data_IF_553153191686
#
_entry.id   IF_553153191686
#
_cell.length_a   1.000
_cell.length_b   1.000
_cell.length_c   1.000
_cell.angle_alpha   90.00
_cell.angle_beta   90.00
_cell.angle_gamma   90.00
#
_symmetry.space_group_name_H-M   'P 1'
#
loop_
_entity.id
_entity.type
_entity.pdbx_description
1 polymer ?
#
# COMPACT_ATOMS: atom_id res chain seq x y z
N UNK A 1 -35.93 -51.49 14.85
CA UNK A 1 -34.89 -50.14 15.85
C UNK A 1 -33.98 -50.02 14.99
N UNK A 2 -34.28 -48.77 13.95
CA UNK A 2 -33.34 -48.32 13.27
C UNK A 2 -32.45 -47.14 14.49
N UNK A 3 -31.43 -47.77 14.36
CA UNK A 3 -30.14 -46.75 15.62
C UNK A 3 -30.30 -45.24 14.59
N UNK A 4 -30.23 -44.43 15.61
CA UNK A 4 -30.11 -42.72 15.21
C UNK A 4 -28.49 -42.78 15.03
N UNK A 5 -27.84 -42.27 14.41
CA UNK A 5 -26.51 -42.40 14.35
C UNK A 5 -25.75 -41.00 14.95
N UNK A 6 -25.03 -41.13 16.45
CA UNK A 6 -24.78 -40.64 17.33
C UNK A 6 -24.03 -39.38 16.29
N UNK A 7 -24.46 -38.57 16.59
CA UNK A 7 -23.90 -37.20 16.24
C UNK A 7 -22.11 -37.12 16.77
N UNK A 8 -21.05 -37.14 15.75
CA UNK A 8 -19.85 -37.62 16.26
C UNK A 8 -19.60 -35.90 16.56
N UNK A 9 -18.73 -35.67 17.60
CA UNK A 9 -18.23 -34.31 18.35
C UNK A 9 -17.87 -33.58 17.40
N UNK A 10 -18.12 -31.97 17.33
CA UNK A 10 -17.52 -31.42 16.16
C UNK A 10 -15.67 -31.51 16.06
N UNK A 11 -15.02 -31.38 15.21
CA UNK A 11 -13.73 -31.07 15.32
C UNK A 11 -13.20 -29.54 15.71
N UNK A 12 -12.13 -29.65 15.93
CA UNK A 12 -11.64 -28.51 16.51
C UNK A 12 -11.64 -27.28 15.27
N UNK A 13 -11.17 -27.84 14.27
CA UNK A 13 -11.66 -26.64 12.64
C UNK A 13 -13.26 -26.04 12.64
N UNK A 14 -13.92 -27.39 13.02
CA UNK A 14 -15.35 -27.07 12.55
C UNK A 14 -15.94 -25.84 13.96
N UNK A 15 -15.57 -26.02 15.28
CA UNK A 15 -15.57 -25.34 16.88
C UNK A 15 -15.22 -24.04 15.93
N UNK A 16 -14.07 -23.71 15.87
CA UNK A 16 -13.16 -23.02 15.18
C UNK A 16 -14.56 -21.92 14.39
N UNK A 17 -14.86 -22.25 12.90
CA UNK A 17 -15.46 -22.10 12.64
C UNK A 17 -17.07 -21.62 12.73
N UNK A 18 -17.48 -22.51 13.17
CA UNK A 18 -18.68 -21.62 14.15
C UNK A 18 -18.63 -20.30 15.06
N UNK A 19 -17.05 -20.55 15.78
CA UNK A 19 -16.83 -19.50 16.46
C UNK A 19 -16.67 -17.72 15.77
N UNK A 20 -15.95 -18.39 14.22
CA UNK A 20 -15.91 -17.16 13.51
C UNK A 20 -16.60 -16.29 12.71
N UNK A 21 -18.39 -17.33 12.56
CA UNK A 21 -19.39 -16.92 11.70
C UNK A 21 -20.17 -16.40 12.93
N UNK A 22 -20.39 -16.72 14.11
CA UNK A 22 -20.76 -16.15 15.40
C UNK A 22 -19.90 -14.63 15.54
N UNK A 23 -18.58 -14.47 14.88
CA UNK A 23 -18.45 -12.84 15.16
C UNK A 23 -18.15 -12.17 14.24
N UNK A 24 -19.31 -12.57 13.20
CA UNK A 24 -19.40 -12.25 11.64
C UNK A 24 -18.86 -12.15 11.05
N UNK A 25 -17.55 -12.95 10.68
CA UNK A 25 -16.28 -13.47 9.37
C UNK A 25 -17.04 -13.86 8.59
N UNK A 26 -17.33 -13.42 7.41
CA UNK A 26 -17.46 -14.48 6.47
C UNK A 26 -16.35 -15.00 5.63
N UNK A 27 -15.09 -15.03 5.66
CA UNK A 27 -14.00 -15.40 5.47
C UNK A 27 -13.30 -16.28 6.46
N UNK A 28 -12.49 -17.49 6.36
CA UNK A 28 -11.96 -18.18 7.27
C UNK A 28 -10.61 -17.52 7.82
N UNK A 29 -10.25 -17.24 9.33
CA UNK A 29 -9.16 -16.34 9.78
C UNK A 29 -8.16 -16.98 9.72
N UNK A 30 -7.23 -16.72 8.82
CA UNK A 30 -5.58 -17.82 9.13
C UNK A 30 -4.96 -17.73 10.94
N UNK A 31 -5.41 -18.68 11.63
CA UNK A 31 -5.37 -18.27 12.67
C UNK A 31 -3.81 -18.20 13.39
N UNK A 32 -2.87 -19.24 12.50
CA UNK A 32 -1.64 -19.15 12.74
C UNK A 32 -1.12 -17.92 12.22
N UNK A 33 -1.68 -16.87 11.73
CA UNK A 33 -0.78 -15.62 11.04
C UNK A 33 -1.27 -14.72 12.21
N UNK A 34 -2.97 -14.79 12.05
CA UNK A 34 -3.15 -13.93 13.41
C UNK A 34 -3.13 -13.67 14.67
N UNK A 35 -2.50 -14.56 15.59
CA UNK A 35 -2.13 -15.42 16.33
C UNK A 35 -0.37 -14.63 16.21
N UNK A 36 0.48 -15.13 15.17
CA UNK A 36 1.65 -14.36 15.23
C UNK A 36 1.96 -13.21 15.81
N UNK A 37 0.83 -12.61 14.52
CA UNK A 37 1.48 -11.28 14.46
C UNK A 37 0.40 -10.43 15.89
N UNK A 38 -0.22 -11.29 16.45
CA UNK A 38 -0.61 -10.92 18.26
C UNK A 38 0.25 -10.76 19.11
N UNK A 39 1.02 -12.05 19.09
CA UNK A 39 2.13 -12.18 19.98
C UNK A 39 3.27 -11.53 19.44
N UNK A 40 3.62 -11.26 17.69
CA UNK A 40 4.93 -10.19 17.57
C UNK A 40 4.77 -8.86 18.53
N UNK A 41 3.14 -8.24 18.26
CA UNK A 41 2.79 -6.90 18.84
C UNK A 41 2.88 -7.19 20.77
N UNK A 42 2.63 -7.91 21.08
CA UNK A 42 2.71 -7.98 22.78
C UNK A 42 3.87 -8.22 22.89
N UNK A 43 5.18 -8.86 22.33
CA UNK A 43 6.34 -8.92 22.41
C UNK A 43 6.89 -7.48 22.42
N UNK A 44 6.95 -7.02 21.55
CA UNK A 44 7.15 -5.69 21.09
C UNK A 44 6.76 -4.76 21.76
N UNK A 45 5.73 -4.36 22.77
CA UNK A 45 5.17 -3.63 23.49
C UNK A 45 6.10 -3.59 24.55
N UNK A 46 6.04 -5.24 24.86
CA UNK A 46 6.91 -5.75 26.83
C UNK A 46 8.16 -5.39 26.54
N UNK A 47 9.12 -5.77 25.06
CA UNK A 47 9.95 -5.23 25.17
C UNK A 47 10.65 -3.83 24.79
N UNK A 48 9.78 -3.19 24.23
CA UNK A 48 9.83 -1.33 24.47
C UNK A 48 9.99 -0.50 25.62
N UNK A 49 8.84 -1.21 26.80
CA UNK A 49 8.69 -0.96 27.90
C UNK A 49 9.84 -1.15 28.83
N UNK A 50 10.04 -2.51 28.68
CA UNK A 50 11.47 -3.06 29.33
C UNK A 50 13.04 -2.60 29.41
N UNK A 51 13.26 -2.12 27.59
CA UNK A 51 14.46 -2.20 27.57
C UNK A 51 14.79 -1.11 26.29
N UNK A 52 13.52 -0.32 25.74
CA UNK A 52 13.53 0.72 24.64
C UNK A 52 13.77 2.09 25.52
N UNK A 53 13.64 2.11 26.61
CA UNK A 53 13.39 3.45 27.11
C UNK A 53 14.61 3.32 28.38
N UNK A 54 15.10 4.52 28.61
CA UNK A 54 15.17 5.63 27.68
C UNK A 54 15.86 5.30 26.11
N UNK A 55 15.26 6.00 25.01
CA UNK A 55 15.72 5.60 23.50
C UNK A 55 16.98 6.81 23.29
N UNK A 56 18.14 6.06 22.80
CA UNK A 56 18.90 7.14 22.31
C UNK A 56 18.49 7.71 20.82
N UNK A 57 18.78 8.96 20.87
CA UNK A 57 18.24 9.66 19.36
C UNK A 57 18.50 9.22 18.24
N UNK A 58 19.62 8.62 18.26
CA UNK A 58 19.87 7.53 16.85
C UNK A 58 19.58 6.56 16.77
N UNK A 59 18.53 5.93 17.87
CA UNK A 59 17.74 4.69 17.24
C UNK A 59 16.84 5.39 16.55
N UNK A 60 15.76 6.68 17.00
CA UNK A 60 14.99 7.19 16.58
C UNK A 60 15.78 7.65 14.79
N UNK A 61 16.62 8.15 14.81
CA UNK A 61 17.16 8.36 13.27
C UNK A 61 17.08 7.36 12.70
N UNK A 62 18.07 6.26 12.84
CA UNK A 62 17.76 5.04 12.46
C UNK A 62 16.29 4.48 12.27
N UNK A 63 15.34 4.46 13.28
CA UNK A 63 14.12 4.07 12.78
C UNK A 63 13.20 4.48 11.46
N UNK A 64 13.51 6.33 11.46
CA UNK A 64 12.77 7.15 10.70
C UNK A 64 13.01 6.94 8.96
N UNK A 65 14.91 6.66 8.94
CA UNK A 65 15.68 6.27 7.90
C UNK A 65 15.49 4.78 7.10
N UNK A 66 15.06 3.85 8.34
CA UNK A 66 14.29 2.54 8.20
C UNK A 66 13.18 3.07 7.61
N UNK A 67 12.10 3.72 8.52
CA UNK A 67 10.76 3.54 7.58
C UNK A 67 10.66 4.23 6.06
N UNK A 68 11.65 5.27 5.90
CA UNK A 68 11.26 6.03 4.85
C UNK A 68 12.00 4.92 3.54
N UNK A 69 13.07 4.32 3.94
CA UNK A 69 13.85 3.37 3.52
C UNK A 69 13.11 2.16 2.36
N UNK A 70 12.30 1.53 3.79
CA UNK A 70 10.52 0.54 3.56
C UNK A 70 9.91 1.09 2.73
N UNK A 71 9.74 2.47 3.12
CA UNK A 71 8.38 3.23 2.53
C UNK A 71 8.69 3.31 0.70
N UNK A 72 10.14 3.86 0.38
CA UNK A 72 10.41 3.44 -0.87
C UNK A 72 10.29 2.15 -1.69
N UNK A 73 10.78 1.20 -0.98
CA UNK A 73 11.43 -0.24 -1.58
C UNK A 73 9.54 -0.37 -1.93
N UNK A 74 8.54 -0.20 -1.09
CA UNK A 74 6.93 -0.83 -1.31
C UNK A 74 6.48 -0.07 -2.35
N UNK A 75 6.45 1.48 -1.87
CA UNK A 75 5.77 2.31 -2.91
C UNK A 75 6.79 2.68 -4.27
N UNK A 76 7.74 3.07 -4.69
CA UNK A 76 8.54 3.13 -5.47
C UNK A 76 8.90 1.84 -6.51
N UNK A 77 9.41 0.74 -5.51
CA UNK A 77 9.27 -0.24 -6.00
C UNK A 77 8.49 -1.57 -6.45
N UNK A 78 8.05 -2.33 -5.01
CA UNK A 78 6.71 -3.44 -5.45
C UNK A 78 5.35 -2.80 -6.29
N UNK A 79 5.16 -1.32 -5.82
CA UNK A 79 3.90 -1.17 -6.16
C UNK A 79 4.57 -0.48 -7.72
N UNK A 80 4.47 0.78 -7.58
CA UNK A 80 4.79 1.34 -8.53
C UNK A 80 5.66 1.09 -10.01
N UNK A 81 7.05 0.11 -9.62
CA UNK A 81 7.84 -0.37 -10.64
C UNK A 81 7.27 -1.55 -11.15
N UNK A 82 7.14 -2.58 -10.34
CA UNK A 82 6.92 -3.82 -10.47
C UNK A 82 5.60 -4.28 -10.70
N UNK A 83 4.41 -4.09 -10.01
CA UNK A 83 3.18 -4.39 -10.17
C UNK A 83 2.49 -3.43 -11.48
N UNK A 84 2.61 -1.96 -11.08
CA UNK A 84 2.17 -0.96 -12.23
C UNK A 84 3.21 -0.75 -13.63
N UNK A 85 4.17 -0.65 -13.37
CA UNK A 85 5.33 -0.75 -14.70
C UNK A 85 4.67 0.77 -15.14
N UNK A 86 4.65 1.75 -14.03
CA UNK A 86 4.33 3.12 -14.47
C UNK A 86 5.51 3.95 -14.70
N UNK A 87 7.22 2.80 -14.98
CA UNK A 87 8.35 3.50 -15.25
C UNK A 87 9.36 2.14 -15.35
N UNK A 88 10.44 2.63 -16.14
CA UNK A 88 11.47 2.10 -15.92
C UNK A 88 12.97 2.47 -14.78
N UNK A 89 13.26 1.45 -14.29
CA UNK A 89 14.40 1.71 -13.65
C UNK A 89 15.98 0.83 -14.09
N UNK A 90 17.14 1.70 -14.15
CA UNK A 90 18.39 0.70 -14.02
C UNK A 90 18.88 -0.45 -13.02
N UNK A 91 19.14 -1.13 -13.42
CA UNK A 91 19.70 -2.18 -12.47
C UNK A 91 20.30 -1.99 -11.06
N UNK A 92 20.95 -0.96 -10.82
CA UNK A 92 21.65 -0.14 -10.06
C UNK A 92 20.26 0.55 -8.52
N UNK A 93 19.31 1.00 -9.53
CA UNK A 93 17.92 1.30 -9.29
C UNK A 93 16.85 0.42 -8.05
N UNK A 94 16.53 -0.87 -9.38
CA UNK A 94 15.78 -2.02 -8.58
C UNK A 94 16.86 -2.51 -7.99
N UNK A 95 18.10 -2.65 -7.96
CA UNK A 95 18.72 -3.61 -6.56
C UNK A 95 18.64 -2.78 -5.50
N UNK A 96 18.52 -1.59 -5.11
CA UNK A 96 18.56 -0.63 -4.24
C UNK A 96 16.41 -1.08 -3.51
N UNK A 97 15.36 -0.75 -4.61
CA UNK A 97 14.35 -0.80 -4.48
C UNK A 97 14.10 -2.02 -3.63
N UNK A 98 15.17 -3.69 -3.97
CA UNK A 98 14.38 -4.57 -3.91
C UNK A 98 15.38 -5.48 -2.45
N UNK A 99 16.44 -4.43 -1.89
CA UNK A 99 16.81 -4.39 -0.80
C UNK A 99 15.78 -3.78 0.11
N UNK A 100 15.69 -2.60 -0.27
CA UNK A 100 14.36 -1.42 0.75
C UNK A 100 13.25 -2.05 0.93
N UNK A 101 13.02 -2.98 -0.11
CA UNK A 101 11.29 -3.94 -0.34
C UNK A 101 11.79 -5.20 0.80
N UNK A 102 12.64 -5.56 0.40
CA UNK A 102 12.94 -6.80 1.72
C UNK A 102 13.15 -6.31 3.23
N UNK A 103 13.94 -5.39 3.30
CA UNK A 103 13.81 -4.87 5.02
C UNK A 103 12.25 -4.68 5.40
N UNK A 104 11.24 -4.73 4.53
CA UNK A 104 9.75 -3.94 5.04
C UNK A 104 9.11 -5.13 5.45
N UNK A 105 9.21 -6.80 5.23
CA UNK A 105 9.02 -7.51 5.85
C UNK A 105 7.56 -8.53 5.52
N UNK A 106 7.18 -6.98 4.20
CA UNK A 106 5.31 -7.17 3.65
C UNK A 106 5.15 -8.43 3.33
N UNK A 107 4.03 -9.00 3.11
CA UNK A 107 2.66 -9.33 2.80
C UNK A 107 1.60 -9.04 2.44
N UNK A 108 1.24 -7.89 1.05
CA UNK A 108 0.73 -6.74 1.41
C UNK A 108 -1.13 -7.06 0.50
N UNK A 109 -2.03 -7.04 0.93
CA UNK A 109 -3.30 -6.80 0.61
C UNK A 109 -3.99 -5.43 0.91
N UNK A 110 -4.07 -4.88 -0.53
CA UNK A 110 -5.04 -3.47 -0.60
C UNK A 110 -6.31 -3.34 0.32
N UNK A 111 -6.34 -1.78 0.72
CA UNK A 111 -7.35 -1.45 1.40
C UNK A 111 -7.27 0.04 1.26
N UNK A 112 -8.60 0.80 1.61
CA UNK A 112 -8.50 2.04 1.21
C UNK A 112 -8.78 3.36 2.63
N UNK A 113 -7.84 4.01 3.11
CA UNK A 113 -7.48 5.47 4.23
C UNK A 113 -7.00 6.36 4.02
N UNK A 114 -7.84 7.32 4.10
CA UNK A 114 -6.64 8.72 3.87
C UNK A 114 -5.81 9.33 4.86
N UNK A 115 -6.14 8.58 5.94
CA UNK A 115 -5.02 9.08 7.19
C UNK A 115 -3.78 8.41 7.12
N UNK A 116 -4.15 6.34 6.27
CA UNK A 116 -3.04 5.55 6.46
C UNK A 116 -2.42 6.01 4.70
N UNK A 117 -2.68 6.82 3.92
CA UNK A 117 -2.11 7.43 2.66
C UNK A 117 -0.87 9.06 3.98
N UNK A 118 -1.35 9.18 4.41
CA UNK A 118 -0.19 10.62 5.34
C UNK A 118 1.06 9.54 5.36
N UNK A 119 0.64 8.24 6.08
CA UNK A 119 1.62 7.50 6.97
C UNK A 119 3.03 6.81 5.82
N UNK A 120 2.11 6.32 4.71
CA UNK A 120 2.74 5.34 3.81
C UNK A 120 3.26 6.38 2.72
N UNK A 121 3.70 7.56 2.92
CA UNK A 121 4.65 8.50 1.90
C UNK A 121 4.48 9.07 0.58
N UNK A 122 2.63 8.98 0.03
CA UNK A 122 1.98 9.22 -1.19
C UNK A 122 1.02 8.72 -1.62
N UNK A 123 0.70 7.24 -1.37
CA UNK A 123 -0.67 6.50 -1.52
C UNK A 123 -1.42 7.27 -1.46
N UNK A 124 -1.58 8.55 -1.42
CA UNK A 124 -3.22 9.26 -0.99
C UNK A 124 -3.53 9.14 -1.59
N UNK A 125 -4.39 9.28 -3.10
CA UNK A 125 -5.03 9.45 -4.28
C UNK A 125 -5.27 8.17 -4.59
N UNK A 126 -5.94 7.28 -3.67
CA UNK A 126 -6.06 5.76 -4.13
C UNK A 126 -7.02 5.98 -5.52
N UNK A 127 -8.20 6.79 -5.09
CA UNK A 127 -9.32 6.60 -6.11
C UNK A 127 -8.52 7.36 -8.01
N UNK A 128 -7.62 8.13 -7.70
CA UNK A 128 -7.08 8.53 -8.85
C UNK A 128 -6.31 7.20 -9.08
N UNK A 129 -5.16 7.04 -8.03
CA UNK A 129 -4.35 5.62 -8.62
C UNK A 129 -5.20 4.90 -9.18
N UNK A 130 -6.27 3.93 -8.81
CA UNK A 130 -6.88 2.46 -9.15
C UNK A 130 -7.50 3.20 -10.63
N UNK A 131 -8.25 4.69 -10.97
CA UNK A 131 -8.49 5.04 -12.08
C UNK A 131 -7.18 5.26 -12.94
N UNK A 132 -5.98 5.38 -12.85
CA UNK A 132 -4.50 5.39 -13.81
C UNK A 132 -3.75 4.94 -12.68
N UNK A 133 -3.83 3.38 -12.90
CA UNK A 133 -2.92 2.64 -12.57
C UNK A 133 -1.41 2.73 -13.27
N UNK A 134 -1.34 3.61 -14.19
CA UNK A 134 -0.13 3.26 -14.77
C UNK A 134 0.53 4.89 -14.65
N UNK A 135 0.04 5.83 -13.55
CA UNK A 135 0.63 6.73 -13.79
C UNK A 135 1.54 6.81 -12.46
N UNK A 136 2.87 7.19 -12.70
CA UNK A 136 3.68 6.86 -11.74
C UNK A 136 3.75 7.91 -10.40
N UNK A 137 2.92 9.04 -10.74
CA UNK A 137 3.07 10.20 -9.64
C UNK A 137 2.14 9.52 -8.69
N UNK A 138 0.87 8.47 -9.36
CA UNK A 138 -0.04 7.86 -8.03
C UNK A 138 -0.90 9.03 -7.72
N UNK A 139 -1.17 10.17 -8.07
CA UNK A 139 -1.83 11.98 -7.72
C UNK A 139 -2.13 12.47 -8.97
N UNK A 140 -3.25 12.98 -8.84
CA UNK A 140 -3.25 13.93 -10.02
C UNK A 140 -2.42 14.96 -10.29
N UNK A 141 -1.98 15.66 -9.39
CA UNK A 141 -1.67 16.90 -9.48
C UNK A 141 -0.14 17.25 -8.48
N UNK A 142 0.80 18.01 -8.25
CA UNK A 142 1.91 18.11 -7.60
C UNK A 142 1.08 18.12 -6.26
N UNK A 143 1.59 17.25 -5.39
CA UNK A 143 1.68 16.92 -3.84
C UNK A 143 2.67 16.47 -3.22
N UNK A 144 2.84 17.88 -2.10
CA UNK A 144 3.87 18.03 -1.15
C UNK A 144 4.04 16.76 -0.34
N UNK A 145 3.35 15.95 0.17
CA UNK A 145 3.62 14.82 0.78
C UNK A 145 4.18 13.66 -0.20
N UNK A 146 3.86 13.88 -0.93
CA UNK A 146 4.23 12.64 -2.09
C UNK A 146 5.71 12.72 -2.27
N UNK A 147 6.37 11.78 -1.42
CA UNK A 147 7.66 11.87 -0.76
C UNK A 147 8.56 10.70 -1.80
N UNK A 148 7.65 9.36 -2.19
CA UNK A 148 7.91 8.72 -3.30
C UNK A 148 8.32 9.52 -4.84
N UNK A 149 7.17 10.58 -5.36
CA UNK A 149 7.45 10.64 -6.44
C UNK A 149 8.24 11.73 -6.45
N UNK A 150 8.70 12.67 -5.45
CA UNK A 150 10.25 12.96 -5.23
C UNK A 150 11.24 12.42 -4.97
N UNK A 151 11.31 11.29 -4.64
CA UNK A 151 12.30 9.95 -4.54
C UNK A 151 12.67 9.50 -6.40
N UNK A 152 11.48 9.40 -6.57
CA UNK A 152 11.44 9.04 -8.44
C UNK A 152 11.86 10.08 -9.23
N UNK A 153 11.75 10.95 -9.14
CA UNK A 153 12.29 12.59 -9.74
C UNK A 153 13.63 12.47 -9.79
N UNK A 154 14.06 12.18 -7.94
CA UNK A 154 15.53 12.35 -8.22
C UNK A 154 16.25 11.44 -9.05
N UNK A 155 16.04 10.45 -9.13
CA UNK A 155 16.23 9.06 -9.75
C UNK A 155 16.00 9.32 -11.51
N UNK A 156 14.73 10.04 -12.29
CA UNK A 156 14.82 10.59 -13.32
C UNK A 156 15.78 11.45 -13.17
N UNK A 157 16.23 12.78 -12.33
CA UNK A 157 17.34 13.30 -12.76
C UNK A 157 18.60 12.58 -13.46
N UNK A 158 18.78 11.62 -12.29
CA UNK A 158 20.24 11.38 -13.06
C UNK A 158 20.20 10.21 -14.03
N UNK A 159 19.05 9.91 -14.74
CA UNK A 159 19.01 9.21 -15.63
C UNK A 159 18.63 7.99 -15.25
N UNK A 160 18.51 7.27 -13.55
CA UNK A 160 18.58 5.94 -13.10
C UNK A 160 16.64 5.59 -13.45
N UNK A 161 16.00 6.86 -13.71
CA UNK A 161 14.58 5.92 -13.92
C UNK A 161 14.36 6.95 -15.36
N UNK A 162 13.58 5.86 -16.14
CA UNK A 162 13.32 6.51 -17.38
C UNK A 162 11.76 5.84 -17.70
N UNK A 163 11.20 6.48 -19.05
CA UNK A 163 9.93 5.83 -19.49
C UNK A 163 9.07 6.00 -18.67
N UNK A 164 8.76 6.95 -17.94
CA UNK A 164 7.76 7.28 -17.16
C UNK A 164 6.12 7.27 -18.09
N UNK A 165 4.80 7.10 -17.39
CA UNK A 165 3.87 7.06 -17.45
C UNK A 165 2.95 8.10 -16.95
N UNK A 166 2.05 9.03 -17.47
CA UNK A 166 1.24 10.01 -16.81
C UNK A 166 -0.06 10.24 -17.48
N UNK A 167 -1.42 10.20 -16.48
CA UNK A 167 -2.31 10.54 -17.56
C UNK A 167 -2.16 11.86 -18.02
N UNK A 168 -2.95 12.30 -19.04
CA UNK A 168 -3.08 13.17 -19.62
C UNK A 168 -4.25 14.34 -18.91
N UNK A 169 -4.19 15.36 -19.14
CA UNK A 169 -5.70 16.25 -18.24
C UNK A 169 -6.48 15.91 -19.27
N UNK A 170 -6.73 15.85 -20.19
CA UNK A 170 -7.77 15.53 -21.09
C UNK A 170 -8.12 14.08 -20.58
N UNK A 171 -7.42 13.19 -20.38
CA UNK A 171 -8.43 11.75 -20.01
C UNK A 171 -8.30 12.18 -18.75
N UNK A 172 -7.67 12.87 -18.11
CA UNK A 172 -8.50 13.16 -15.86
C UNK A 172 -9.51 13.92 -16.12
N UNK A 173 -9.93 14.98 -17.23
CA UNK A 173 -11.22 15.30 -17.21
C UNK A 173 -12.38 15.16 -17.88
N UNK A 174 -11.88 13.91 -19.07
CA UNK A 174 -13.10 12.97 -19.41
C UNK A 174 -13.30 11.90 -18.38
N UNK A 175 -12.23 11.56 -18.01
CA UNK A 175 -13.08 10.21 -16.82
C UNK A 175 -13.67 10.82 -15.62
N UNK A 176 -13.38 12.08 -15.03
CA UNK A 176 -14.21 12.77 -13.96
C UNK A 176 -15.54 12.79 -14.77
N UNK A 177 -15.91 13.88 -15.89
CA UNK A 177 -16.89 13.75 -16.41
C UNK A 177 -17.88 12.68 -16.58
N UNK A 178 -17.29 11.11 -16.45
CA UNK A 178 -17.85 10.42 -17.05
C UNK A 178 -18.58 9.63 -15.99
N UNK A 179 -17.38 10.03 -15.00
CA UNK A 179 -17.56 8.08 -14.04
C UNK A 179 -17.37 9.14 -12.48
N UNK A 180 -16.87 10.47 -12.40
CA UNK A 180 -17.44 11.32 -11.37
C UNK A 180 -18.11 11.60 -10.44
N UNK A 181 -17.84 11.53 -9.10
CA UNK A 181 -18.83 11.99 -7.79
C UNK A 181 -19.40 13.50 -8.40
N UNK A 182 -18.96 14.58 -9.08
CA UNK A 182 -18.85 16.03 -9.29
C UNK A 182 -18.33 16.84 -8.35
N UNK A 183 -16.87 15.98 -8.20
CA UNK A 183 -15.94 16.81 -7.39
C UNK A 183 -15.24 17.66 -8.39
N UNK A 184 -14.70 18.95 -8.02
CA UNK A 184 -14.09 19.38 -9.00
C UNK A 184 -12.33 18.83 -9.58
N UNK A 185 -12.05 18.52 -10.87
CA UNK A 185 -10.89 18.42 -10.99
C UNK A 185 -10.00 19.49 -11.11
N UNK A 186 -8.62 19.28 -11.01
CA UNK A 186 -7.66 20.21 -10.21
C UNK A 186 -7.27 21.35 -11.79
N UNK A 187 -7.07 20.30 -12.76
CA UNK A 187 -6.72 21.06 -13.73
C UNK A 187 -8.23 20.92 -15.10
N UNK A 188 -9.03 21.46 -15.00
CA UNK A 188 -10.45 21.67 -15.82
C UNK A 188 -9.48 22.56 -17.36
N UNK A 189 -10.28 21.18 -17.81
CA UNK A 189 -9.83 21.15 -19.59
C UNK A 189 -11.37 21.28 -20.48
N UNK A 190 -11.42 22.54 -21.55
CA UNK A 190 -12.67 22.56 -21.80
C UNK A 190 -12.57 21.51 -23.13
N UNK A 191 -13.40 19.82 -23.01
CA UNK A 191 -13.71 19.11 -23.66
C UNK A 191 -14.69 19.18 -24.44
N UNK A 192 -15.14 20.32 -24.74
CA UNK A 192 -17.04 20.18 -25.25
C UNK A 192 -16.23 20.92 -26.83
N UNK A 193 -15.38 21.30 -27.11
CA UNK A 193 -14.83 21.79 -28.69
C UNK A 193 -13.37 20.33 -29.08
N UNK A 194 -13.12 18.97 -28.34
CA UNK A 194 -12.38 18.11 -29.27
C UNK A 194 -12.98 17.46 -30.29
N UNK A 195 -13.17 17.92 -31.53
CA UNK A 195 -14.06 16.94 -32.67
C UNK A 195 -13.45 15.61 -32.64
N UNK A 196 -13.83 14.61 -32.01
CA UNK A 196 -13.21 12.91 -32.10
C UNK A 196 -14.77 12.24 -32.28
#
# INVERSE_FOLDING_TARGET
>A
MTEVPKKSEPSLGETFRAFEKNLGFKNDIKWPVAISIILYHLFGIYWCYHYALPVKWQTVGFAMFMFLLSGFGITGGAHRLWTHKSYKATLPLKLFLLGAFASAGQNIVPSENRFVATVTLGEGWHNYHHMFPFDYKAAEHFDPFNWCTYFINFFRSIGWAYDFREATPEMINATAKRLGDGTPVHNPVDITNSDY
#
